data_IF_733086683974
#
_entry.id   IF_733086683974
#
_cell.length_a   1.000
_cell.length_b   1.000
_cell.length_c   1.000
_cell.angle_alpha   90.00
_cell.angle_beta   90.00
_cell.angle_gamma   90.00
#
_symmetry.space_group_name_H-M   'P 1'
#
loop_
_entity.id
_entity.type
_entity.pdbx_description
1 polymer ?
#
# COMPACT_ATOMS: atom_id res chain seq x y z
N UNK A 1 -18.38 -0.53 11.47
CA UNK A 1 -17.48 0.99 11.95
C UNK A 1 -16.43 1.39 12.35
N UNK A 2 -15.31 1.99 12.10
CA UNK A 2 -14.09 1.90 13.07
C UNK A 2 -14.60 3.17 12.93
N UNK A 3 -13.47 3.30 14.75
CA UNK A 3 -13.52 5.25 15.05
C UNK A 3 -13.04 5.96 13.56
N UNK A 4 -13.38 7.30 13.44
CA UNK A 4 -12.74 8.51 12.82
C UNK A 4 -11.78 9.41 13.48
N UNK A 5 -11.76 9.12 15.01
CA UNK A 5 -11.02 10.10 15.88
C UNK A 5 -9.65 9.71 16.09
N UNK A 6 -8.51 10.66 15.34
CA UNK A 6 -7.67 10.68 15.61
C UNK A 6 -7.13 10.34 17.22
N UNK A 7 -6.45 9.04 17.62
CA UNK A 7 -5.51 9.00 18.34
C UNK A 7 -4.59 9.19 18.34
N UNK A 8 -4.07 10.37 19.23
CA UNK A 8 -2.48 11.00 19.65
C UNK A 8 -1.94 10.38 20.77
N UNK A 9 -0.54 10.42 20.78
CA UNK A 9 0.00 10.69 22.04
C UNK A 9 0.36 11.74 22.69
N UNK A 10 0.85 11.58 24.17
CA UNK A 10 1.06 13.17 24.54
C UNK A 10 2.13 13.83 24.27
N UNK A 11 2.94 13.77 23.26
CA UNK A 11 4.17 14.23 22.29
C UNK A 11 3.91 13.63 21.39
N UNK A 12 5.11 14.29 20.44
CA UNK A 12 5.34 13.84 19.16
C UNK A 12 6.09 12.56 18.78
N UNK A 13 7.08 11.92 19.77
CA UNK A 13 7.38 10.72 19.88
C UNK A 13 6.50 9.44 20.50
N UNK A 14 5.33 9.83 20.84
CA UNK A 14 4.24 8.48 21.34
C UNK A 14 3.43 8.86 20.30
N UNK A 15 3.23 10.22 19.77
CA UNK A 15 2.60 9.89 18.62
C UNK A 15 2.94 9.37 17.29
N UNK A 16 4.45 9.19 17.21
CA UNK A 16 5.22 8.00 16.27
C UNK A 16 5.15 7.14 16.84
N UNK A 17 5.20 6.49 17.35
CA UNK A 17 5.39 5.09 18.22
C UNK A 17 3.90 4.54 18.01
N UNK A 18 2.37 5.43 17.69
CA UNK A 18 1.36 4.26 17.36
C UNK A 18 1.39 4.63 15.64
N UNK A 19 2.04 5.54 14.96
CA UNK A 19 2.41 5.32 13.58
C UNK A 19 2.97 3.55 13.63
N UNK A 20 3.69 3.49 14.56
CA UNK A 20 5.12 2.31 14.04
C UNK A 20 4.63 1.30 14.55
N UNK A 21 3.63 1.66 15.30
CA UNK A 21 2.95 0.13 16.03
C UNK A 21 1.71 -0.43 14.47
N UNK A 22 1.17 0.66 14.34
CA UNK A 22 0.33 0.32 12.92
C UNK A 22 1.02 -0.01 11.61
N UNK A 23 1.85 0.68 11.57
CA UNK A 23 2.84 0.25 10.40
C UNK A 23 3.50 -1.38 10.30
N UNK A 24 3.87 -1.66 11.94
CA UNK A 24 4.01 -3.06 11.90
C UNK A 24 3.52 -3.70 11.73
N UNK A 25 1.74 -3.68 12.33
CA UNK A 25 0.91 -4.29 11.90
C UNK A 25 0.28 -5.09 10.53
N UNK A 26 0.29 -3.78 10.09
CA UNK A 26 0.01 -3.75 8.07
C UNK A 26 1.25 -4.64 7.59
N UNK A 27 2.33 -4.53 8.27
CA UNK A 27 3.37 -5.13 7.16
C UNK A 27 2.96 -7.23 7.74
N UNK A 28 2.85 -6.82 9.09
CA UNK A 28 2.67 -8.34 9.33
C UNK A 28 1.81 -8.93 8.53
N UNK A 29 0.59 -8.75 8.44
CA UNK A 29 -0.65 -8.69 7.51
C UNK A 29 -0.28 -8.81 6.03
N UNK A 30 0.45 -8.05 5.75
CA UNK A 30 1.03 -8.14 3.77
C UNK A 30 2.03 -9.47 4.00
N UNK A 31 2.63 -9.96 4.79
CA UNK A 31 3.44 -11.19 5.31
C UNK A 31 2.86 -12.24 5.50
N UNK A 32 1.55 -12.40 6.00
CA UNK A 32 0.70 -13.36 5.93
C UNK A 32 -0.62 -14.19 5.07
N UNK A 33 -0.19 -12.93 3.88
CA UNK A 33 -1.11 -12.92 2.50
C UNK A 33 -0.70 -14.19 1.77
N UNK A 34 -1.34 -15.65 2.04
CA UNK A 34 -0.30 -16.91 0.84
C UNK A 34 -1.01 -16.80 0.30
N UNK A 35 -1.76 -16.23 -0.33
CA UNK A 35 -2.48 -15.79 -1.78
C UNK A 35 -2.27 -15.17 -2.44
N UNK A 36 -1.90 -15.32 -3.82
CA UNK A 36 -1.10 -14.46 -4.50
C UNK A 36 -2.01 -13.27 -5.02
N UNK A 37 -2.44 -12.06 -4.59
CA UNK A 37 -3.22 -10.98 -4.94
C UNK A 37 -2.69 -10.48 -6.52
N UNK A 38 -3.95 -9.83 -6.94
CA UNK A 38 -4.00 -9.33 -8.07
C UNK A 38 -3.24 -7.87 -8.36
N UNK A 39 -3.40 -7.36 -7.48
CA UNK A 39 -2.74 -5.96 -6.98
C UNK A 39 -2.20 -5.81 -5.60
N UNK A 40 -2.07 -4.65 -5.10
CA UNK A 40 -1.68 -4.29 -3.34
C UNK A 40 -1.52 -2.60 -4.25
N UNK A 41 -2.38 -2.03 -2.94
CA UNK A 41 -2.57 -1.07 -2.95
C UNK A 41 -2.07 -0.06 -1.62
N UNK A 42 -0.88 0.13 -1.04
CA UNK A 42 -0.82 0.95 0.03
C UNK A 42 -0.85 2.95 -0.52
N UNK A 43 -1.05 3.00 0.84
CA UNK A 43 -1.59 5.05 0.49
C UNK A 43 -0.54 5.62 2.01
N UNK A 44 0.14 6.71 1.53
CA UNK A 44 0.86 7.13 2.68
C UNK A 44 2.30 6.72 2.77
N UNK A 45 3.31 7.81 2.69
CA UNK A 45 4.77 7.47 2.77
C UNK A 45 5.31 6.30 3.22
N UNK A 46 5.48 6.60 4.80
CA UNK A 46 6.00 5.13 5.52
C UNK A 46 5.50 3.85 5.40
N UNK A 47 3.91 3.76 5.38
CA UNK A 47 3.00 2.23 4.98
C UNK A 47 3.47 2.16 4.00
N UNK A 48 3.65 2.91 2.93
CA UNK A 48 3.63 2.16 1.25
C UNK A 48 5.04 1.68 1.18
N UNK A 49 6.08 2.56 1.80
CA UNK A 49 7.76 1.99 2.42
C UNK A 49 7.77 1.09 2.48
N UNK A 50 7.37 0.39 3.80
CA UNK A 50 6.96 -0.51 4.63
C UNK A 50 6.62 -1.89 4.28
N UNK A 51 5.47 -1.81 3.48
CA UNK A 51 4.87 -2.88 2.26
C UNK A 51 5.67 -3.09 1.32
N UNK A 52 6.36 -2.09 0.71
CA UNK A 52 7.55 -2.66 -0.10
C UNK A 52 8.85 -3.53 0.34
N UNK A 53 9.45 -3.13 1.37
CA UNK A 53 10.51 -3.19 1.41
C UNK A 53 10.70 -4.22 2.75
N UNK A 54 9.95 -4.21 3.71
CA UNK A 54 9.38 -5.22 4.63
C UNK A 54 8.33 -5.92 4.62
N UNK A 55 7.19 -5.43 3.39
CA UNK A 55 6.11 -6.64 3.77
C UNK A 55 6.54 -7.52 2.19
N UNK A 56 6.74 -6.97 1.16
CA UNK A 56 6.76 -7.75 -0.21
C UNK A 56 8.31 -7.64 -0.71
N UNK A 57 9.15 -7.46 0.27
CA UNK A 57 10.71 -7.94 0.43
C UNK A 57 11.12 -7.45 -0.61
N UNK A 58 10.65 -6.55 -1.48
CA UNK A 58 11.16 -5.47 -2.83
C UNK A 58 12.80 -4.99 -2.34
N UNK A 59 13.89 -5.34 -2.85
CA UNK A 59 14.87 -4.56 -2.85
C UNK A 59 14.98 -3.67 -3.85
N UNK A 60 14.54 -3.78 -5.35
CA UNK A 60 14.50 -2.91 -5.98
C UNK A 60 13.04 -3.06 -7.10
N UNK A 61 12.53 -2.31 -7.78
CA UNK A 61 11.27 -2.15 -8.39
C UNK A 61 11.22 -1.84 -9.94
N UNK A 62 10.47 -1.86 -10.96
CA UNK A 62 10.56 -0.88 -12.02
C UNK A 62 8.98 0.22 -11.56
N UNK A 63 9.16 1.23 -12.14
CA UNK A 63 8.03 2.00 -12.71
C UNK A 63 7.10 1.30 -13.67
N UNK A 64 6.10 0.89 -13.70
CA UNK A 64 5.43 0.67 -15.38
C UNK A 64 5.16 1.85 -15.65
N UNK A 65 4.87 2.79 -14.98
CA UNK A 65 3.54 4.15 -15.41
C UNK A 65 3.15 4.44 -14.10
N UNK A 66 1.75 5.18 -14.05
CA UNK A 66 1.00 5.40 -13.00
C UNK A 66 -0.32 4.87 -12.87
N UNK A 67 -1.13 4.68 -11.61
CA UNK A 67 -2.67 3.96 -11.25
C UNK A 67 -3.06 5.40 -11.64
N UNK A 68 -3.14 6.59 -11.51
CA UNK A 68 -3.71 7.71 -11.57
C UNK A 68 -2.94 8.74 -11.73
N UNK A 69 -2.76 10.22 -12.13
CA UNK A 69 -2.15 11.05 -12.11
C UNK A 69 -1.44 11.14 -10.86
N UNK A 70 -0.14 11.42 -10.45
CA UNK A 70 1.00 11.45 -9.69
C UNK A 70 1.01 9.99 -8.68
N UNK A 71 0.31 9.01 -8.67
CA UNK A 71 0.23 7.92 -8.02
C UNK A 71 0.88 6.89 -8.89
N UNK A 72 2.00 6.59 -8.56
CA UNK A 72 2.81 5.08 -9.63
C UNK A 72 2.74 3.95 -9.33
N UNK A 73 2.95 3.08 -10.40
CA UNK A 73 2.71 1.76 -10.69
C UNK A 73 3.90 1.28 -10.32
N UNK A 74 4.18 0.12 -9.40
CA UNK A 74 5.43 -0.66 -9.11
C UNK A 74 5.12 -1.94 -9.45
N UNK A 75 6.27 -2.73 -10.12
CA UNK A 75 6.68 -3.97 -10.18
C UNK A 75 7.63 -4.84 -9.77
N UNK A 76 8.10 -5.56 -8.90
CA UNK A 76 9.35 -6.33 -8.42
C UNK A 76 9.05 -7.57 -9.44
N UNK A 77 10.06 -7.77 -9.95
CA UNK A 77 10.31 -9.57 -10.14
C UNK A 77 11.62 -10.08 -9.68
N UNK A 78 11.96 -9.78 -8.73
CA UNK A 78 12.94 -10.15 -7.78
C UNK A 78 12.80 -11.48 -7.34
N UNK A 79 13.13 -12.52 -7.21
CA UNK A 79 13.10 -14.14 -6.57
C UNK A 79 12.75 -13.49 -5.26
N UNK A 80 13.86 -12.40 -3.97
CA UNK A 80 13.56 -12.57 -2.56
C UNK A 80 12.06 -11.75 -2.80
N UNK A 81 11.50 -11.29 -3.94
CA UNK A 81 10.26 -10.88 -3.55
C UNK A 81 9.21 -11.51 -2.96
N UNK A 82 7.93 -11.01 -2.43
CA UNK A 82 7.30 -11.79 -2.21
C UNK A 82 6.08 -11.23 -2.85
N UNK A 83 5.21 -12.39 -3.88
CA UNK A 83 4.48 -11.56 -4.57
C UNK A 83 4.82 -11.48 -5.87
N UNK A 84 6.01 -12.14 -6.26
CA UNK A 84 6.76 -11.85 -7.48
C UNK A 84 5.89 -11.19 -9.18
N UNK A 85 6.01 -10.07 -9.59
CA UNK A 85 5.30 -9.88 -10.20
C UNK A 85 3.88 -9.26 -9.98
N UNK A 86 3.69 -8.88 -8.81
CA UNK A 86 2.48 -8.31 -8.80
C UNK A 86 2.63 -6.73 -8.54
N UNK A 87 1.40 -6.58 -9.62
CA UNK A 87 1.66 -4.84 -9.48
C UNK A 87 1.34 -4.21 -8.00
N UNK A 88 2.33 -3.20 -7.70
CA UNK A 88 2.27 -2.49 -6.45
C UNK A 88 1.69 -1.10 -6.68
N UNK A 89 0.87 -0.21 -6.54
CA UNK A 89 0.60 0.71 -6.00
C UNK A 89 0.89 1.37 -4.93
N UNK A 90 1.88 2.28 -5.51
CA UNK A 90 2.08 3.26 -4.08
C UNK A 90 1.27 4.37 -4.09
N UNK A 91 0.67 4.33 -3.55
CA UNK A 91 -0.26 5.80 -3.25
C UNK A 91 0.04 6.82 -2.24
N UNK A 92 0.62 8.28 -2.99
CA UNK A 92 1.07 9.30 -1.64
C UNK A 92 -0.48 9.59 -1.00
N UNK A 93 0.47 10.47 0.26
CA UNK A 93 -0.95 10.87 1.15
C UNK A 93 -1.92 12.14 0.80
N UNK A 94 -0.94 12.91 0.35
CA UNK A 94 -1.85 13.85 -0.25
C UNK A 94 -1.80 14.29 -2.13
N UNK A 95 -2.17 13.15 -2.86
CA UNK A 95 -2.36 12.84 -4.05
C UNK A 95 -3.49 12.81 -4.63
N UNK A 96 -4.71 12.81 -5.56
CA UNK A 96 -6.06 12.98 -6.27
C UNK A 96 -6.50 13.49 -5.41
N UNK A 97 -7.89 13.58 -5.82
CA UNK A 97 -9.29 13.82 -4.97
C UNK A 97 -9.77 12.61 -3.77
N UNK A 98 -11.01 13.27 -3.15
CA UNK A 98 -11.05 12.12 -2.53
C UNK A 98 -12.05 10.80 -2.90
N UNK A 99 -12.12 10.54 -4.68
CA UNK A 99 -12.62 9.53 -5.32
C UNK A 99 -11.48 8.86 -5.22
N UNK A 100 -10.14 9.53 -5.74
CA UNK A 100 -9.36 8.93 -7.00
C UNK A 100 -8.61 7.26 -6.40
N UNK A 101 -8.90 6.95 -5.07
CA UNK A 101 -8.65 5.94 -4.67
C UNK A 101 -9.96 4.62 -4.92
N UNK A 102 -10.97 4.93 -5.24
CA UNK A 102 -12.10 4.34 -5.41
C UNK A 102 -11.83 4.26 -7.19
N UNK A 103 -12.08 5.72 -7.63
CA UNK A 103 -11.89 5.21 -9.35
C UNK A 103 -10.48 4.34 -9.61
N UNK A 104 -9.34 4.15 -9.02
CA UNK A 104 -8.62 3.03 -9.20
C UNK A 104 -8.92 1.84 -9.05
N UNK A 105 -9.33 1.79 -8.06
CA UNK A 105 -10.21 0.49 -7.78
C UNK A 105 -10.98 -0.18 -8.71
N UNK A 106 -11.98 0.71 -9.17
CA UNK A 106 -13.08 0.38 -9.91
C UNK A 106 -12.60 0.04 -11.31
N UNK A 107 -11.93 1.05 -11.77
CA UNK A 107 -10.89 0.43 -12.91
C UNK A 107 -10.35 -0.42 -13.16
N UNK A 108 -10.05 -1.18 -12.39
CA UNK A 108 -9.48 -2.70 -11.93
C UNK A 108 -9.84 -3.64 -11.49
N UNK A 109 -11.04 -3.47 -11.55
CA UNK A 109 -12.08 -4.13 -11.15
C UNK A 109 -12.39 -5.02 -12.66
N UNK A 110 -12.63 -6.52 -12.52
CA UNK A 110 -13.28 -7.26 -13.45
C UNK A 110 -14.84 -7.13 -13.40
N UNK A 111 -15.25 -6.68 -14.75
CA UNK A 111 -16.30 -6.68 -15.15
C UNK A 111 -17.22 -8.40 -14.61
N UNK A 112 -18.02 -8.06 -13.67
CA UNK A 112 -18.76 -8.57 -12.98
C UNK A 112 -19.74 -9.96 -14.78
N UNK A 113 -19.26 -11.32 -14.39
CA UNK A 113 -19.75 -11.74 -15.92
C UNK A 113 -21.15 -11.93 -15.18
N UNK A 114 -21.95 -11.84 -15.47
CA UNK A 114 -23.31 -11.87 -15.29
C UNK A 114 -24.10 -13.22 -15.80
#
# INVERSE_FOLDING_TARGET
MTSRELIKGHDALSSLQIGSKVARALVQLVEKIDVRPRYLIAKGGITSSDAATKGLKMRRARILGQAAPGVPLWRCDEETSRHRGVPYVVFPGNVGSDQTLADVVESWSIASVA
#
